data_IF_638030649773
#
_entry.id   IF_638030649773
#
_cell.length_a   1.000
_cell.length_b   1.000
_cell.length_c   1.000
_cell.angle_alpha   90.00
_cell.angle_beta   90.00
_cell.angle_gamma   90.00
#
_symmetry.space_group_name_H-M   'P 1'
#
loop_
_entity.id
_entity.type
_entity.pdbx_description
1 polymer ?
#
# COMPACT_ATOMS: atom_id res chain seq x y z
N UNK A 1 7.99 -25.75 11.17
CA UNK A 1 7.09 -25.09 11.11
C UNK A 1 6.62 -24.49 9.99
N UNK A 2 5.16 -24.86 9.65
CA UNK A 2 4.35 -24.21 8.03
C UNK A 2 4.41 -22.57 8.52
N UNK A 3 4.75 -21.80 7.64
CA UNK A 3 4.55 -20.56 7.50
C UNK A 3 3.39 -20.10 7.35
N UNK A 4 2.74 -19.06 8.45
CA UNK A 4 1.12 -19.09 8.17
C UNK A 4 0.74 -18.15 7.44
N UNK A 5 1.31 -17.42 6.31
CA UNK A 5 1.48 -16.64 5.16
C UNK A 5 0.28 -16.13 4.85
N UNK A 6 -0.69 -15.41 5.45
CA UNK A 6 -1.66 -14.73 4.88
C UNK A 6 -1.70 -14.31 3.21
N UNK A 7 -2.51 -14.67 2.18
CA UNK A 7 -2.53 -14.56 1.04
C UNK A 7 -4.30 -14.59 0.61
N UNK A 8 -4.66 -13.91 -0.31
CA UNK A 8 -5.99 -14.54 -1.16
C UNK A 8 -7.00 -15.47 -1.36
N UNK A 9 -5.35 -16.72 -1.74
CA UNK A 9 -5.71 -17.81 -1.59
C UNK A 9 -6.26 -18.62 -0.21
N UNK A 10 -5.67 -18.21 0.88
CA UNK A 10 -6.42 -18.46 1.99
C UNK A 10 -7.70 -18.49 2.58
N UNK A 11 -8.18 -17.52 2.18
CA UNK A 11 -10.26 -17.16 2.14
C UNK A 11 -10.56 -17.02 0.60
N UNK A 12 -11.56 -17.66 0.31
CA UNK A 12 -12.70 -17.28 -0.55
C UNK A 12 -13.42 -16.04 -0.33
N UNK A 13 -13.63 -15.32 -1.29
CA UNK A 13 -14.43 -14.17 -1.21
C UNK A 13 -13.98 -12.38 -0.87
N UNK A 14 -12.45 -12.56 -0.61
CA UNK A 14 -12.32 -11.71 -0.24
C UNK A 14 -11.72 -10.55 -1.23
N UNK A 15 -11.42 -11.41 -2.36
CA UNK A 15 -11.19 -10.04 -3.83
C UNK A 15 -11.65 -9.61 -3.91
N UNK A 16 -13.75 -9.87 -3.98
CA UNK A 16 -14.47 -8.73 -4.20
C UNK A 16 -14.89 -7.06 -2.77
N UNK A 17 -14.80 -8.13 -1.59
CA UNK A 17 -14.75 -7.36 -0.41
C UNK A 17 -13.60 -5.93 -0.44
N UNK A 18 -12.50 -6.53 -1.12
CA UNK A 18 -11.18 -5.31 -1.03
C UNK A 18 -11.42 -4.70 -2.42
N UNK A 19 -11.60 -5.40 -3.29
CA UNK A 19 -12.29 -4.18 -4.47
C UNK A 19 -13.46 -3.09 -4.30
N UNK A 20 -14.49 -3.48 -3.65
CA UNK A 20 -14.88 -2.62 -2.64
C UNK A 20 -14.59 -1.57 -1.62
N UNK A 21 -13.38 -2.32 -0.71
CA UNK A 21 -12.58 -1.50 0.18
C UNK A 21 -11.35 0.21 -1.19
N UNK A 22 -11.19 -0.94 -1.91
CA UNK A 22 -10.26 -0.34 -2.80
C UNK A 22 -10.74 1.31 -3.20
N UNK A 23 -11.96 1.13 -3.85
CA UNK A 23 -13.03 2.31 -4.56
C UNK A 23 -13.63 3.06 -3.67
N UNK A 24 -14.11 2.24 -2.17
CA UNK A 24 -15.01 3.15 -1.51
C UNK A 24 -14.96 3.19 -0.03
N UNK A 25 -13.49 2.48 0.09
CA UNK A 25 -13.53 2.72 2.22
C UNK A 25 -12.41 3.68 1.91
N UNK A 26 -12.01 5.09 2.72
CA UNK A 26 -10.69 5.21 3.43
C UNK A 26 -10.65 4.96 4.73
N UNK A 27 -9.79 4.44 4.72
CA UNK A 27 -9.25 3.66 6.47
C UNK A 27 -8.94 4.92 7.26
N UNK A 28 -9.16 4.74 8.52
CA UNK A 28 -8.93 5.65 9.34
C UNK A 28 -7.34 5.58 9.57
N UNK A 29 -7.14 4.33 9.86
CA UNK A 29 -5.69 4.17 10.25
C UNK A 29 -4.74 4.64 9.15
N UNK A 30 -4.94 4.75 7.59
CA UNK A 30 -3.93 5.08 7.16
C UNK A 30 -3.58 7.07 7.07
N UNK A 31 -4.97 7.46 7.22
CA UNK A 31 -5.22 9.16 7.76
C UNK A 31 -4.15 9.44 9.25
N UNK A 32 -4.74 8.82 10.08
CA UNK A 32 -3.65 8.84 11.10
C UNK A 32 -2.45 8.46 11.17
N UNK A 33 -1.61 7.30 10.23
CA UNK A 33 -0.38 7.48 10.26
C UNK A 33 -0.08 8.91 9.19
N UNK A 34 -0.18 9.29 8.16
CA UNK A 34 -0.21 10.31 7.61
C UNK A 34 -0.19 11.30 8.42
N UNK A 35 -0.89 11.41 9.49
CA UNK A 35 -1.46 12.87 10.10
C UNK A 35 -0.12 13.00 10.82
N UNK A 36 0.36 11.76 11.52
CA UNK A 36 1.56 12.22 12.44
C UNK A 36 3.13 11.93 11.47
N UNK A 37 3.22 11.68 10.16
CA UNK A 37 4.05 11.74 9.55
C UNK A 37 4.05 13.11 9.00
N UNK A 38 3.30 13.80 8.47
CA UNK A 38 3.07 15.34 8.12
C UNK A 38 2.63 16.25 9.39
N UNK A 39 2.65 15.54 10.70
CA UNK A 39 2.87 16.58 11.96
C UNK A 39 3.86 17.81 12.03
N UNK A 40 4.97 17.15 11.24
CA UNK A 40 5.71 18.25 11.00
C UNK A 40 6.11 18.61 9.57
N UNK A 41 6.19 19.92 9.52
CA UNK A 41 5.71 20.85 8.56
C UNK A 41 6.76 20.74 7.57
N UNK A 42 8.32 20.37 8.08
CA UNK A 42 9.56 20.27 7.77
C UNK A 42 9.88 19.08 6.82
N UNK A 43 8.98 17.75 6.90
CA UNK A 43 8.78 16.87 6.40
C UNK A 43 8.38 16.97 5.22
N UNK A 44 6.99 17.67 4.89
CA UNK A 44 6.16 18.01 3.98
C UNK A 44 7.45 18.86 2.54
N UNK A 45 8.11 20.11 3.65
CA UNK A 45 9.06 20.75 2.95
C UNK A 45 10.05 19.83 2.06
N UNK A 46 10.31 18.41 2.49
CA UNK A 46 11.29 17.34 1.89
C UNK A 46 11.07 17.20 1.24
N UNK A 47 10.97 16.79 -0.42
CA UNK A 47 10.93 16.11 -1.36
C UNK A 47 11.49 15.06 -1.49
N UNK A 48 10.75 13.87 -1.73
CA UNK A 48 10.74 12.46 -1.89
C UNK A 48 11.05 11.53 -0.55
N UNK A 49 10.24 12.00 0.30
CA UNK A 49 10.51 10.90 1.60
C UNK A 49 10.07 9.23 0.75
N UNK A 50 11.28 8.94 1.38
CA UNK A 50 11.14 7.48 0.64
C UNK A 50 10.34 6.59 1.54
N UNK A 51 9.28 5.75 0.97
CA UNK A 51 8.54 4.69 1.89
C UNK A 51 8.39 3.45 1.11
N UNK A 52 8.89 2.28 1.95
CA UNK A 52 8.85 1.10 1.07
C UNK A 52 7.61 0.37 2.05
N UNK A 53 6.36 0.42 1.93
CA UNK A 53 4.97 -0.35 2.12
C UNK A 53 5.18 -1.98 2.33
N UNK A 54 5.28 -2.25 3.45
CA UNK A 54 5.36 -3.83 3.28
C UNK A 54 4.39 -4.19 3.80
N UNK A 55 3.84 -4.85 2.67
CA UNK A 55 2.17 -5.48 3.21
C UNK A 55 1.00 -4.64 2.52
N UNK A 56 1.69 -3.83 1.48
CA UNK A 56 0.94 -3.15 0.39
C UNK A 56 -0.36 -3.18 0.21
N UNK A 57 -0.58 -4.86 -0.18
CA UNK A 57 -2.06 -5.09 -0.11
C UNK A 57 -2.19 -4.16 -1.64
N UNK A 58 -3.83 -4.06 -2.15
CA UNK A 58 -4.01 -3.03 -3.04
C UNK A 58 -3.64 -1.91 -2.85
N UNK A 59 -2.64 -1.52 -2.53
CA UNK A 59 -2.06 0.01 -2.25
C UNK A 59 -2.83 0.78 -1.74
N UNK A 60 -3.43 0.13 -0.22
CA UNK A 60 -4.30 0.82 0.61
C UNK A 60 -3.38 2.34 1.19
N UNK A 61 -2.54 2.45 1.42
CA UNK A 61 -1.97 2.77 2.04
C UNK A 61 -1.54 4.48 0.82
N UNK A 62 -1.15 4.19 -0.18
CA UNK A 62 -0.80 5.10 -1.16
C UNK A 62 -2.26 5.63 -1.63
N UNK A 63 -3.33 5.10 -1.63
CA UNK A 63 -4.61 5.39 -1.98
C UNK A 63 -4.91 6.50 -1.29
N UNK A 64 -4.32 6.79 0.15
CA UNK A 64 -4.14 7.92 1.43
C UNK A 64 -3.61 8.74 1.13
N UNK A 65 -2.23 8.41 0.63
CA UNK A 65 -1.18 9.77 0.03
C UNK A 65 -1.95 10.53 -1.43
N UNK A 66 -2.67 9.89 -1.99
CA UNK A 66 -2.84 10.40 -3.33
C UNK A 66 -3.96 11.10 -3.10
N UNK A 67 -5.08 10.58 -1.92
CA UNK A 67 -6.44 11.33 -1.61
C UNK A 67 -5.82 12.81 -0.92
N UNK A 68 -4.98 12.89 0.03
CA UNK A 68 -4.34 14.12 0.46
C UNK A 68 -3.38 14.69 -0.40
N UNK A 69 -3.58 14.38 -1.75
CA UNK A 69 -2.61 14.91 -2.42
C UNK A 69 -0.94 15.50 -2.59
N UNK A 70 -0.15 14.68 -1.59
CA UNK A 70 0.82 14.60 -0.88
C UNK A 70 1.72 13.53 -2.00
N UNK A 71 1.06 13.14 -3.39
CA UNK A 71 2.18 12.01 -3.77
C UNK A 71 3.56 12.33 -4.27
N UNK A 72 3.83 13.77 -4.41
CA UNK A 72 5.08 14.57 -4.58
C UNK A 72 5.95 14.46 -3.53
N UNK A 73 5.49 14.50 -2.24
CA UNK A 73 6.41 14.52 -1.39
C UNK A 73 7.02 12.97 -1.12
N UNK A 74 6.43 11.66 -1.48
CA UNK A 74 6.76 10.71 -1.05
C UNK A 74 7.88 10.08 -2.34
N UNK A 75 8.67 9.43 -2.10
CA UNK A 75 8.85 8.04 -2.75
C UNK A 75 8.08 6.66 -2.61
N UNK A 76 7.31 6.17 -2.70
CA UNK A 76 6.20 5.04 -2.87
C UNK A 76 7.03 4.04 -3.38
N UNK A 77 7.13 2.76 -2.82
CA UNK A 77 7.20 1.62 -2.96
C UNK A 77 6.72 0.51 -2.37
N UNK A 78 5.87 -0.06 -2.93
CA UNK A 78 4.83 -1.12 -2.43
C UNK A 78 5.58 -2.64 -2.30
N UNK A 79 5.08 -3.44 -1.27
CA UNK A 79 6.06 -5.05 -1.31
C UNK A 79 4.25 -5.75 -1.05
N UNK A 80 3.85 -6.80 -1.60
CA UNK A 80 2.88 -7.92 -1.58
C UNK A 80 3.47 -9.17 -1.85
N UNK A 81 3.23 -9.65 -1.17
CA UNK A 81 3.69 -11.70 -1.27
C UNK A 81 2.26 -11.77 -2.18
N UNK A 82 1.09 -11.19 -2.26
CA UNK A 82 0.15 -11.74 -3.22
C UNK A 82 0.13 -10.86 -4.44
N UNK A 83 0.22 -11.38 -5.16
CA UNK A 83 -0.28 -11.14 -6.65
C UNK A 83 -1.34 -10.52 -7.42
N UNK A 84 -2.40 -11.21 -6.46
CA UNK A 84 -4.03 -10.88 -6.69
C UNK A 84 -4.22 -9.79 -6.37
N UNK A 85 -3.71 -8.86 -5.06
CA UNK A 85 -3.59 -8.06 -4.29
C UNK A 85 -3.26 -6.80 -5.29
N UNK A 86 -1.90 -6.63 -5.60
CA UNK A 86 -1.23 -5.93 -6.41
C UNK A 86 -2.30 -5.57 -7.69
N UNK A 87 -2.54 -6.77 -8.14
CA UNK A 87 -3.46 -6.93 -9.62
C UNK A 87 -4.78 -5.91 -9.55
N UNK A 88 -5.29 -5.84 -7.98
CA UNK A 88 -6.76 -5.28 -7.60
C UNK A 88 -6.44 -3.45 -7.34
N UNK A 89 -4.94 -3.56 -6.55
CA UNK A 89 -4.81 -1.95 -6.83
C UNK A 89 -4.31 -1.46 -7.88
N UNK A 90 -3.47 -2.05 -9.05
CA UNK A 90 -3.44 -1.52 -10.14
C UNK A 90 -4.35 -1.06 -10.75
N UNK A 91 -5.21 -1.79 -10.87
CA UNK A 91 -6.81 -1.33 -11.43
C UNK A 91 -7.10 0.10 -11.16
N UNK A 92 -6.77 0.68 -9.88
CA UNK A 92 -6.63 2.02 -9.39
C UNK A 92 -6.05 2.78 -9.60
N UNK A 93 -4.61 2.38 -9.01
CA UNK A 93 -3.69 3.11 -9.30
C UNK A 93 -2.13 2.62 -10.44
N UNK A 94 -2.87 2.92 -11.79
CA UNK A 94 -1.93 2.10 -12.36
C UNK A 94 -0.98 2.96 -12.65
N UNK A 95 -0.51 3.79 -11.82
CA UNK A 95 0.89 5.10 -12.12
C UNK A 95 1.74 4.28 -10.86
N UNK A 96 1.14 2.93 -10.47
CA UNK A 96 2.46 2.26 -9.14
C UNK A 96 2.84 0.85 -10.52
N UNK A 97 2.42 1.16 -11.81
CA UNK A 97 2.80 -0.07 -12.50
C UNK A 97 4.41 -0.95 -12.50
N UNK A 98 5.43 0.31 -11.72
CA UNK A 98 6.85 0.38 -11.49
C UNK A 98 7.51 0.41 -10.40
N UNK A 99 6.41 0.46 -9.16
CA UNK A 99 6.65 1.07 -7.97
C UNK A 99 6.20 -0.47 -7.13
N UNK A 100 6.23 -1.52 -7.37
CA UNK A 100 5.83 -2.71 -6.44
C UNK A 100 7.23 -3.70 -6.92
N UNK A 101 6.70 -4.93 -5.85
CA UNK A 101 7.52 -6.17 -5.61
C UNK A 101 6.54 -6.79 -5.50
N UNK A 102 6.08 -8.14 -6.26
CA UNK A 102 5.42 -9.06 -5.19
C UNK A 102 6.69 -10.00 -5.09
N UNK A 103 6.79 -10.12 -3.68
CA UNK A 103 7.60 -11.10 -2.96
C UNK A 103 7.18 -11.64 -1.63
N UNK A 104 7.99 -12.49 -0.85
CA UNK A 104 7.80 -12.67 0.47
C UNK A 104 9.15 -12.13 1.09
N UNK A 105 8.68 -10.72 1.80
CA UNK A 105 9.41 -10.02 2.14
C UNK A 105 10.33 -11.01 3.95
N UNK A 106 9.53 -11.59 4.53
CA UNK A 106 9.97 -12.82 5.00
C UNK A 106 11.19 -13.60 4.68
N UNK A 107 11.52 -13.24 3.44
CA UNK A 107 12.47 -14.13 2.51
C UNK A 107 13.58 -13.25 2.13
N UNK A 108 13.15 -12.20 1.80
CA UNK A 108 13.82 -10.60 1.32
C UNK A 108 13.41 -9.55 1.44
N UNK A 109 15.01 -9.36 2.49
CA UNK A 109 14.70 -8.13 2.94
C UNK A 109 14.78 -7.11 1.95
N UNK A 110 13.69 -6.23 2.02
CA UNK A 110 13.55 -4.84 0.92
C UNK A 110 14.83 -3.56 1.90
#
# INVERSE_FOLDING_TARGET
MAKLTHTSKSIAGQLEFYDDRAKNLDLIWCDQVLNLLNSDKSLLDKKSIKINDIGCNYFQFYKEIKRQNIENCYDYFGYDIDEHFIKLGLKYFPELDDRFQVSNVEEVMP
#
